data_IF_599582506395
#
_entry.id   IF_599582506395
#
_cell.length_a   1.000
_cell.length_b   1.000
_cell.length_c   1.000
_cell.angle_alpha   90.00
_cell.angle_beta   90.00
_cell.angle_gamma   90.00
#
_symmetry.space_group_name_H-M   'P 1'
#
loop_
_entity.id
_entity.type
_entity.pdbx_description
1 polymer ?
#
# COMPACT_ATOMS: atom_id res chain seq x y z
N UNK A 1 11.83 12.43 8.33
CA UNK A 1 11.70 11.32 7.56
C UNK A 1 11.07 10.58 8.81
N UNK A 2 10.15 9.23 8.11
CA UNK A 2 9.67 8.12 8.77
C UNK A 2 9.84 6.84 8.06
N UNK A 3 9.35 5.86 8.34
CA UNK A 3 9.84 4.59 7.81
C UNK A 3 8.82 3.73 7.85
N UNK A 4 8.24 2.80 6.61
CA UNK A 4 6.96 2.01 6.99
C UNK A 4 7.12 0.68 7.72
N UNK A 5 6.48 0.49 9.02
CA UNK A 5 6.10 -0.41 10.21
C UNK A 5 5.66 -1.54 9.56
N UNK A 6 6.01 -2.95 9.72
CA UNK A 6 5.10 -3.99 9.56
C UNK A 6 4.80 -4.38 10.93
N UNK A 7 3.60 -4.96 11.33
CA UNK A 7 3.25 -5.50 12.57
C UNK A 7 2.65 -7.15 12.25
N UNK A 8 3.71 -8.19 11.89
CA UNK A 8 3.48 -9.28 11.84
C UNK A 8 2.90 -9.94 12.48
N UNK A 9 3.29 -9.74 13.96
CA UNK A 9 2.77 -10.42 15.07
C UNK A 9 1.53 -11.16 15.18
N UNK A 10 0.58 -9.91 14.74
CA UNK A 10 -1.17 -10.32 15.19
C UNK A 10 -1.38 -11.35 13.67
N UNK A 11 -1.16 -11.43 12.78
CA UNK A 11 -0.77 -12.24 11.47
C UNK A 11 -0.63 -13.72 11.97
N UNK A 12 0.41 -13.44 12.05
CA UNK A 12 1.30 -14.85 12.42
C UNK A 12 0.18 -15.75 13.54
N UNK A 13 -0.08 -15.10 14.40
CA UNK A 13 -0.24 -14.96 15.68
C UNK A 13 -2.24 -16.12 15.74
N UNK A 14 -2.74 -15.48 14.58
CA UNK A 14 -3.97 -15.73 13.68
C UNK A 14 -4.18 -17.09 13.23
N UNK A 15 -2.80 -17.12 12.00
CA UNK A 15 -2.53 -18.06 11.37
C UNK A 15 -2.29 -19.37 12.07
N UNK A 16 -1.03 -19.32 12.84
CA UNK A 16 -1.07 -20.42 13.74
C UNK A 16 -2.19 -21.34 14.93
N UNK A 17 -3.15 -20.17 15.66
CA UNK A 17 -4.16 -20.22 15.99
C UNK A 17 -5.49 -20.95 14.93
N UNK A 18 -5.32 -20.73 13.70
CA UNK A 18 -5.93 -21.19 13.02
C UNK A 18 -5.62 -22.84 12.52
N UNK A 19 -4.44 -23.34 12.61
CA UNK A 19 -3.74 -24.12 12.14
C UNK A 19 -4.00 -25.41 13.42
N UNK A 20 -3.86 -24.70 14.57
CA UNK A 20 -3.85 -25.48 15.92
C UNK A 20 -5.36 -25.46 16.04
N UNK A 21 -6.20 -25.04 15.78
CA UNK A 21 -7.97 -25.15 15.63
C UNK A 21 -8.26 -26.04 14.66
N UNK A 22 -7.73 -26.06 13.29
CA UNK A 22 -7.75 -26.98 12.45
C UNK A 22 -8.82 -26.07 11.73
N UNK A 23 -8.92 -24.99 11.71
CA UNK A 23 -10.04 -23.72 10.95
C UNK A 23 -9.20 -22.89 9.74
N UNK A 24 -7.67 -23.61 9.66
CA UNK A 24 -6.43 -22.78 8.56
C UNK A 24 -7.28 -23.03 7.35
N UNK A 25 -7.59 -22.03 6.14
CA UNK A 25 -7.38 -22.42 5.02
C UNK A 25 -6.53 -21.32 4.64
N UNK A 26 -6.29 -22.04 2.73
CA UNK A 26 -5.18 -21.29 1.89
C UNK A 26 -6.05 -20.48 1.46
N UNK A 27 -5.39 -18.99 1.47
CA UNK A 27 -5.98 -17.67 0.88
C UNK A 27 -4.90 -16.76 0.73
N UNK A 28 -4.98 -15.98 0.10
CA UNK A 28 -4.09 -14.74 0.05
C UNK A 28 -4.21 -13.83 0.22
N UNK A 29 -3.19 -13.38 0.95
CA UNK A 29 -3.05 -11.60 2.10
C UNK A 29 -1.99 -10.81 1.40
N UNK A 30 -2.90 -9.74 1.47
CA UNK A 30 -2.08 -8.47 1.42
C UNK A 30 -2.79 -6.93 2.44
N UNK A 31 -2.38 -7.02 3.25
CA UNK A 31 -1.99 -6.02 4.43
C UNK A 31 -2.24 -4.93 4.47
N UNK A 32 -2.75 -3.91 5.09
CA UNK A 32 -3.17 -2.67 4.94
C UNK A 32 -2.51 -1.88 6.10
N UNK A 33 -3.21 -0.73 5.78
CA UNK A 33 -3.00 0.41 7.52
C UNK A 33 -4.46 0.13 7.89
N UNK A 34 -5.67 -0.14 7.23
CA UNK A 34 -7.16 -0.96 7.86
C UNK A 34 -6.94 -1.86 8.88
N UNK A 35 -6.54 -3.21 8.59
CA UNK A 35 -6.15 -3.93 9.38
C UNK A 35 -4.82 -4.24 10.33
N UNK A 36 -4.10 -2.96 9.93
CA UNK A 36 -3.40 -3.15 11.40
C UNK A 36 -1.92 -3.51 10.79
N UNK A 37 -1.46 -4.18 9.58
CA UNK A 37 -0.24 -4.43 9.70
C UNK A 37 0.58 -4.05 9.12
N UNK A 38 0.11 -2.65 8.41
CA UNK A 38 1.05 -1.37 8.06
C UNK A 38 0.66 0.01 8.56
N UNK A 39 2.16 0.20 9.33
CA UNK A 39 1.96 2.09 9.69
C UNK A 39 3.42 2.63 9.65
N UNK A 40 3.23 3.98 10.42
CA UNK A 40 4.48 4.57 9.92
C UNK A 40 4.84 4.93 11.33
N UNK A 41 6.29 5.15 11.25
CA UNK A 41 6.95 4.67 12.22
C UNK A 41 7.31 6.16 13.00
N UNK A 42 7.44 6.49 13.84
CA UNK A 42 7.52 8.18 14.24
C UNK A 42 8.48 8.79 13.49
N UNK A 43 8.10 10.39 13.22
CA UNK A 43 8.69 10.98 12.36
C UNK A 43 10.19 11.42 13.23
N UNK A 44 11.02 11.84 12.08
CA UNK A 44 12.04 12.23 12.82
C UNK A 44 12.30 13.94 12.98
N UNK A 45 12.74 14.34 13.90
CA UNK A 45 12.58 15.54 14.86
C UNK A 45 12.85 16.71 13.26
N UNK A 46 13.26 16.62 12.22
CA UNK A 46 13.44 17.52 11.65
C UNK A 46 12.16 17.74 10.40
N UNK A 47 11.13 16.59 10.65
CA UNK A 47 9.29 17.16 10.28
C UNK A 47 9.02 18.22 10.71
N UNK A 48 8.65 19.37 10.27
CA UNK A 48 7.76 20.30 10.74
C UNK A 48 6.47 19.85 10.85
N UNK A 49 5.70 20.73 11.87
CA UNK A 49 4.74 19.94 12.33
C UNK A 49 3.18 19.93 11.32
N UNK A 50 3.35 21.17 10.21
CA UNK A 50 2.70 20.93 9.74
C UNK A 50 2.46 20.02 8.24
N UNK A 51 3.91 19.38 8.05
CA UNK A 51 4.26 18.24 7.15
C UNK A 51 3.65 16.71 7.97
N UNK A 52 4.22 16.68 9.18
CA UNK A 52 3.00 15.64 10.22
C UNK A 52 1.69 15.87 10.10
N UNK A 53 0.97 16.56 10.48
CA UNK A 53 -0.32 16.70 9.74
C UNK A 53 -1.18 16.32 8.73
N UNK A 54 -0.60 17.03 7.35
CA UNK A 54 -0.58 16.20 6.18
C UNK A 54 -0.21 14.91 5.96
N UNK A 55 0.45 14.39 6.41
CA UNK A 55 0.79 12.90 6.34
C UNK A 55 -0.26 12.00 6.97
N UNK A 56 -0.39 12.43 8.51
CA UNK A 56 -1.65 11.53 9.07
C UNK A 56 -2.67 11.86 8.25
N UNK A 57 -3.20 12.98 7.46
CA UNK A 57 -4.01 12.94 7.27
C UNK A 57 -4.80 11.75 6.11
N UNK A 58 -3.05 12.22 5.18
CA UNK A 58 -3.49 11.30 4.53
C UNK A 58 -3.21 9.70 4.30
N UNK A 59 -2.62 9.11 5.57
CA UNK A 59 -2.43 7.90 6.23
C UNK A 59 -4.14 7.61 6.49
N UNK A 60 -4.90 8.72 7.05
CA UNK A 60 -6.39 8.03 7.42
C UNK A 60 -7.45 7.85 6.34
N UNK A 61 -6.84 9.05 5.15
CA UNK A 61 -7.96 8.57 4.17
C UNK A 61 -7.56 7.13 3.28
N UNK A 62 -6.01 6.61 3.27
CA UNK A 62 -5.76 5.35 2.61
C UNK A 62 -6.86 4.55 3.74
N UNK A 63 -6.42 4.77 5.17
CA UNK A 63 -7.03 3.66 6.00
C UNK A 63 -8.46 3.75 6.18
N UNK A 64 -9.05 4.97 5.62
CA UNK A 64 -10.30 4.40 5.70
C UNK A 64 -11.07 4.31 4.11
N UNK A 65 -10.04 4.07 3.22
CA UNK A 65 -10.72 3.75 1.83
C UNK A 65 -11.27 5.24 1.22
N UNK A 66 -10.66 6.37 1.55
CA UNK A 66 -11.59 7.72 0.61
C UNK A 66 -10.20 7.99 -0.12
N UNK A 67 -8.81 7.47 0.30
CA UNK A 67 -8.27 7.82 -0.91
C UNK A 67 -7.97 6.52 -1.13
N UNK A 68 -7.22 5.64 -2.36
CA UNK A 68 -6.74 4.64 -2.64
C UNK A 68 -5.46 5.17 -3.54
N UNK A 69 -4.45 4.50 -4.16
CA UNK A 69 -3.23 5.56 -4.35
C UNK A 69 -3.19 4.89 -5.81
N UNK A 70 -3.82 3.84 -6.41
CA UNK A 70 -3.81 2.99 -7.29
C UNK A 70 -5.07 3.17 -8.27
N UNK A 71 -6.08 4.94 -7.74
CA UNK A 71 -7.02 5.14 -8.29
C UNK A 71 -6.53 5.83 -9.32
N UNK A 72 -6.69 5.80 -10.60
CA UNK A 72 -6.78 6.72 -12.12
C UNK A 72 -7.47 7.95 -11.91
N UNK A 73 -6.60 8.81 -12.64
CA UNK A 73 -5.86 8.32 -14.17
C UNK A 73 -4.44 8.11 -13.75
N UNK A 74 -3.66 6.72 -13.89
CA UNK A 74 -2.67 6.77 -14.62
C UNK A 74 -1.91 6.36 -15.36
N UNK A 75 -0.78 7.11 -15.87
CA UNK A 75 -0.15 6.73 -17.31
C UNK A 75 1.17 6.52 -16.78
N UNK A 76 1.89 5.52 -18.05
CA UNK A 76 3.30 5.21 -18.05
C UNK A 76 4.13 6.51 -17.90
N UNK A 77 5.77 6.02 -18.20
CA UNK A 77 6.33 7.01 -18.73
C UNK A 77 6.64 7.27 -20.55
N UNK A 78 5.67 6.39 -21.16
CA UNK A 78 5.30 7.04 -22.56
C UNK A 78 4.46 8.29 -22.65
N UNK A 79 3.46 8.15 -21.62
CA UNK A 79 2.09 9.29 -21.48
C UNK A 79 0.63 8.20 -21.77
N UNK A 80 1.45 7.19 -22.20
CA UNK A 80 -0.30 5.91 -22.50
C UNK A 80 -1.14 5.97 -21.18
N UNK A 81 -2.07 5.90 -21.11
CA UNK A 81 -3.09 5.78 -20.05
C UNK A 81 -3.32 3.99 -19.85
N UNK A 82 -2.89 3.99 -18.57
CA UNK A 82 -3.29 2.58 -18.01
C UNK A 82 -4.07 2.64 -17.41
N UNK A 83 -4.25 3.70 -16.07
CA UNK A 83 -5.90 3.28 -15.58
C UNK A 83 -6.10 4.38 -16.14
N UNK A 84 -7.77 4.25 -16.33
CA UNK A 84 -8.46 6.02 -16.75
C UNK A 84 -8.81 6.28 -15.32
N UNK A 85 -9.42 7.32 -15.49
CA UNK A 85 -10.03 7.81 -14.33
C UNK A 85 -11.53 7.67 -13.84
N UNK A 86 -11.26 7.40 -12.51
CA UNK A 86 -12.12 6.97 -11.82
C UNK A 86 -11.69 5.85 -11.36
N UNK A 87 -11.26 4.88 -12.09
CA UNK A 87 -10.47 3.15 -12.28
C UNK A 87 -9.93 2.70 -11.15
N UNK A 88 -10.22 2.13 -10.47
CA UNK A 88 -9.25 1.77 -8.99
C UNK A 88 -8.81 0.39 -9.69
N UNK A 89 -7.40 -0.07 -9.42
CA UNK A 89 -6.56 -1.05 -9.74
C UNK A 89 -7.24 -2.17 -8.08
N UNK A 90 -7.32 -3.44 -8.71
CA UNK A 90 -7.22 -4.68 -7.76
C UNK A 90 -5.84 -5.19 -7.56
N UNK A 91 -5.65 -5.98 -5.97
CA UNK A 91 -4.93 -6.53 -5.63
C UNK A 91 -4.10 -7.35 -6.73
N UNK A 92 -4.79 -8.39 -7.82
CA UNK A 92 -4.32 -9.05 -8.56
C UNK A 92 -3.86 -8.09 -9.89
N UNK A 93 -3.84 -7.09 -9.94
CA UNK A 93 -4.03 -6.02 -11.28
C UNK A 93 -2.34 -5.59 -10.49
N UNK A 94 -2.17 -5.37 -9.21
CA UNK A 94 -0.89 -4.71 -8.34
C UNK A 94 -0.27 -5.72 -9.07
N UNK A 95 -0.30 -6.92 -8.35
CA UNK A 95 0.88 -8.15 -8.53
C UNK A 95 1.29 -8.05 -10.19
N UNK A 96 0.72 -7.91 -11.44
CA UNK A 96 0.61 -7.94 -12.41
C UNK A 96 1.31 -7.12 -12.85
N UNK A 97 1.56 -5.72 -12.27
CA UNK A 97 2.37 -4.32 -12.79
C UNK A 97 3.67 -4.92 -13.68
N UNK A 98 4.01 -4.10 -14.77
CA UNK A 98 5.20 -4.55 -15.21
C UNK A 98 5.24 -3.06 -15.93
N UNK A 99 4.98 -1.93 -15.76
CA UNK A 99 5.25 -0.73 -16.01
C UNK A 99 5.19 0.11 -15.19
N UNK A 100 6.23 1.59 -15.20
CA UNK A 100 5.82 2.62 -14.13
C UNK A 100 5.32 3.88 -14.36
N UNK A 101 5.12 4.51 -13.83
CA UNK A 101 3.59 5.45 -13.82
C UNK A 101 4.84 6.88 -14.54
N UNK A 102 4.12 7.58 -15.28
CA UNK A 102 4.84 9.00 -15.44
C UNK A 102 5.43 10.00 -14.37
N UNK A 103 6.66 9.92 -14.63
CA UNK A 103 8.10 10.67 -14.34
C UNK A 103 8.76 9.81 -13.47
N UNK A 104 8.79 8.54 -13.37
CA UNK A 104 9.86 7.70 -12.77
C UNK A 104 10.74 7.03 -14.44
N UNK A 105 12.26 7.44 -13.07
CA UNK A 105 13.09 7.16 -14.36
C UNK A 105 13.54 5.45 -14.40
N UNK A 106 13.70 4.95 -14.75
CA UNK A 106 14.15 3.34 -14.82
C UNK A 106 13.39 2.75 -15.86
N UNK A 107 13.93 1.00 -15.87
CA UNK A 107 13.41 -0.17 -16.31
C UNK A 107 12.57 -1.28 -15.76
N UNK A 108 10.86 -1.07 -15.81
CA UNK A 108 10.27 -2.11 -15.04
C UNK A 108 10.44 -3.26 -15.37
N UNK A 109 11.31 -3.70 -16.35
CA UNK A 109 11.56 -5.20 -16.43
C UNK A 109 12.92 -5.62 -15.66
N UNK A 110 13.37 -4.53 -14.92
CA UNK A 110 14.62 -4.90 -14.73
C UNK A 110 16.20 -4.70 -15.71
N UNK A 111 17.20 -4.38 -15.04
CA UNK A 111 18.32 -4.41 -16.22
C UNK A 111 19.06 -5.56 -16.27
#
# INVERSE_FOLDING_TARGET
MTGTVYHWGGYYTDRVKAAMNGSWKSDNYYGSISDGLIDLAPFGTSVPQSVRDQITAKKDAIKSGSFYEFTGPLKDQTGAVHVPAGTKLTVSDLYAMDWFVQGVIGNPKGS
#
